data_IF_214652438421
#
_entry.id   IF_214652438421
#
_cell.length_a   1.000
_cell.length_b   1.000
_cell.length_c   1.000
_cell.angle_alpha   90.00
_cell.angle_beta   90.00
_cell.angle_gamma   90.00
#
_symmetry.space_group_name_H-M   'P 1'
#
loop_
_entity.id
_entity.type
_entity.pdbx_description
1 polymer ?
#
# COMPACT_ATOMS: atom_id res chain seq x y z
N UNK A 1 -22.42 0.66 7.45
CA UNK A 1 -22.06 0.36 6.30
C UNK A 1 -20.95 -1.04 5.93
N UNK A 2 -21.09 -2.04 5.24
CA UNK A 2 -20.22 -2.68 4.94
C UNK A 2 -19.46 -2.64 4.24
N UNK A 3 -18.19 -2.54 4.92
CA UNK A 3 -16.15 -2.15 3.91
C UNK A 3 -16.23 -2.92 3.02
N UNK A 4 -16.47 -2.66 1.69
CA UNK A 4 -16.65 -3.12 0.27
C UNK A 4 -15.10 -3.73 -0.05
N UNK A 5 -14.30 -3.23 0.84
CA UNK A 5 -12.80 -2.91 0.21
C UNK A 5 -11.91 -3.01 1.64
N UNK A 6 -10.79 -3.93 1.74
CA UNK A 6 -9.89 -3.48 2.96
C UNK A 6 -8.42 -3.19 2.71
N UNK A 7 -7.75 -2.12 2.72
CA UNK A 7 -6.69 -2.14 2.54
C UNK A 7 -5.33 -3.22 3.77
N UNK A 8 -4.63 -3.48 2.82
CA UNK A 8 -3.59 -4.45 3.51
C UNK A 8 -2.11 -4.46 2.67
N UNK A 9 -1.10 -3.70 3.64
CA UNK A 9 -0.04 -2.94 2.79
C UNK A 9 -0.15 -1.35 2.57
N UNK A 10 -0.30 -1.98 1.15
CA UNK A 10 -0.33 -0.75 0.37
C UNK A 10 -1.20 -1.69 -0.94
N UNK A 11 -2.18 -2.65 -1.10
CA UNK A 11 -3.27 -3.25 -1.96
C UNK A 11 -4.07 -2.93 -1.05
N UNK A 12 -5.86 -2.86 -2.37
CA UNK A 12 -6.99 -2.36 -1.75
C UNK A 12 -7.34 -3.98 -1.82
N UNK A 13 -7.82 -4.49 -1.55
CA UNK A 13 -8.28 -5.98 -1.65
C UNK A 13 -10.03 -6.32 -0.96
N UNK A 14 -10.78 -6.70 -1.83
CA UNK A 14 -11.99 -7.31 -1.81
C UNK A 14 -11.74 -8.93 -1.29
N UNK A 15 -13.16 -9.79 -1.00
CA UNK A 15 -13.36 -10.82 -0.79
C UNK A 15 -14.45 -11.54 -1.74
N UNK A 16 -14.86 -12.90 -1.48
CA UNK A 16 -15.49 -13.34 -2.83
C UNK A 16 -16.60 -13.56 -1.60
N UNK A 17 -16.81 -13.66 -0.44
CA UNK A 17 -18.03 -13.10 0.73
C UNK A 17 -18.77 -11.85 0.20
N UNK A 18 -18.19 -11.02 0.15
CA UNK A 18 -18.29 -9.47 0.15
C UNK A 18 -19.04 -9.45 -1.39
N UNK A 19 -18.26 -10.43 -2.46
CA UNK A 19 -18.75 -10.06 -4.01
C UNK A 19 -20.36 -11.03 -4.00
N UNK A 20 -20.45 -12.09 -3.00
CA UNK A 20 -21.59 -12.98 -3.02
C UNK A 20 -22.43 -12.12 -2.30
N UNK A 21 -22.59 -11.21 -1.43
CA UNK A 21 -23.07 -10.75 -0.31
C UNK A 21 -24.20 -9.36 -1.14
N UNK A 22 -22.85 -8.62 -1.79
CA UNK A 22 -23.03 -7.44 -2.71
C UNK A 22 -23.67 -7.82 -4.06
N UNK A 23 -24.02 -9.03 -4.49
CA UNK A 23 -24.50 -9.44 -5.65
C UNK A 23 -25.40 -10.37 -5.72
N UNK A 24 -26.22 -10.88 -4.41
CA UNK A 24 -26.64 -11.93 -4.37
C UNK A 24 -26.12 -13.37 -4.89
N UNK A 25 -25.66 -13.10 -4.86
CA UNK A 25 -24.41 -14.78 -5.64
C UNK A 25 -24.68 -15.38 -4.77
N UNK A 26 -25.02 -17.00 -4.36
CA UNK A 26 -24.95 -17.71 -3.53
C UNK A 26 -22.85 -18.27 -3.52
N UNK A 27 -22.56 -17.76 -2.58
CA UNK A 27 -21.22 -17.89 -2.51
C UNK A 27 -20.06 -19.15 -2.72
N UNK A 28 -21.11 -20.60 -2.88
CA UNK A 28 -20.36 -21.21 -3.37
C UNK A 28 -20.44 -21.40 -5.43
N UNK A 29 -21.57 -20.39 -5.90
CA UNK A 29 -21.26 -20.18 -7.41
C UNK A 29 -19.89 -19.25 -7.62
N UNK A 30 -19.59 -18.37 -6.62
CA UNK A 30 -18.46 -17.14 -6.95
C UNK A 30 -17.75 -18.18 -6.74
N UNK A 31 -17.71 -19.03 -6.08
CA UNK A 31 -16.31 -20.22 -5.77
C UNK A 31 -15.55 -20.79 -7.23
N UNK A 32 -17.31 -21.83 -7.39
CA UNK A 32 -16.83 -22.45 -9.16
C UNK A 32 -16.40 -21.43 -10.15
N UNK A 33 -16.76 -20.27 -10.11
CA UNK A 33 -16.45 -19.08 -11.24
C UNK A 33 -14.89 -18.77 -10.79
N UNK A 34 -14.14 -18.89 -9.76
CA UNK A 34 -13.33 -18.40 -9.48
C UNK A 34 -12.39 -20.13 -10.07
N UNK A 35 -12.65 -20.99 -9.68
CA UNK A 35 -12.50 -22.37 -9.60
C UNK A 35 -11.90 -22.84 -11.20
N UNK A 36 -12.81 -21.99 -11.95
CA UNK A 36 -13.37 -22.49 -13.61
C UNK A 36 -12.27 -21.85 -14.15
N UNK A 37 -11.98 -20.48 -13.55
CA UNK A 37 -10.76 -19.84 -14.51
C UNK A 37 -9.58 -19.58 -13.51
N UNK A 38 -9.38 -20.05 -12.93
CA UNK A 38 -7.95 -20.13 -12.12
C UNK A 38 -6.60 -20.08 -12.76
N UNK A 39 -6.94 -20.04 -13.63
CA UNK A 39 -5.78 -19.97 -14.50
C UNK A 39 -5.58 -17.78 -15.15
N UNK A 40 -6.80 -18.27 -15.56
CA UNK A 40 -7.01 -16.53 -15.22
C UNK A 40 -7.06 -15.83 -14.47
N UNK A 41 -7.38 -15.97 -13.25
CA UNK A 41 -7.00 -15.28 -11.77
C UNK A 41 -5.36 -15.16 -11.45
N UNK A 42 -4.67 -16.30 -11.85
CA UNK A 42 -3.39 -16.23 -11.85
C UNK A 42 -2.47 -15.21 -11.89
N UNK A 43 -2.96 -15.11 -13.58
CA UNK A 43 -2.52 -14.20 -14.58
C UNK A 43 -2.78 -12.96 -13.82
N UNK A 44 -3.64 -12.55 -13.27
CA UNK A 44 -3.87 -10.93 -12.85
C UNK A 44 -3.23 -10.81 -11.14
N UNK A 45 -3.14 -11.71 -10.75
CA UNK A 45 -2.18 -12.10 -9.64
C UNK A 45 -2.63 -13.30 -8.92
N UNK A 46 -1.81 -13.20 -7.39
CA UNK A 46 -1.56 -14.35 -6.52
C UNK A 46 -2.89 -14.48 -6.07
N UNK A 47 -3.71 -15.76 -6.04
CA UNK A 47 -5.12 -16.20 -6.14
C UNK A 47 -4.96 -16.59 -4.34
N UNK A 48 -5.19 -15.94 -3.22
CA UNK A 48 -5.08 -16.40 -1.87
C UNK A 48 -6.12 -16.99 -1.18
N UNK A 49 -6.13 -18.33 -0.76
CA UNK A 49 -6.99 -18.93 -0.01
C UNK A 49 -7.27 -18.53 1.24
N UNK A 50 -8.12 -18.34 2.47
CA UNK A 50 -8.52 -17.86 3.44
C UNK A 50 -9.82 -18.83 4.25
N UNK A 51 -9.40 -19.10 5.59
CA UNK A 51 -10.40 -19.74 6.21
C UNK A 51 -11.33 -18.96 6.91
N UNK A 52 -12.47 -18.53 7.02
CA UNK A 52 -13.21 -18.11 8.10
C UNK A 52 -13.04 -18.42 9.37
N UNK A 53 -13.75 -18.02 10.32
CA UNK A 53 -13.65 -18.60 12.05
C UNK A 53 -14.57 -20.26 11.73
N UNK A 54 -14.20 -20.67 12.71
CA UNK A 54 -14.29 -21.89 12.99
C UNK A 54 -15.46 -21.78 14.13
N UNK A 55 -16.92 -22.15 13.73
CA UNK A 55 -18.06 -22.10 14.69
C UNK A 55 -18.52 -23.33 15.27
N UNK A 56 -17.23 -24.18 15.39
CA UNK A 56 -17.48 -25.97 15.61
C UNK A 56 -17.77 -26.71 14.71
N UNK A 57 -17.54 -26.21 13.29
CA UNK A 57 -17.46 -26.89 11.97
C UNK A 57 -16.15 -26.81 11.11
N UNK A 58 -15.79 -27.33 9.78
CA UNK A 58 -14.91 -26.93 9.10
C UNK A 58 -15.04 -25.35 8.71
N UNK A 59 -14.22 -24.49 8.88
CA UNK A 59 -14.26 -23.29 8.19
C UNK A 59 -14.72 -23.00 7.12
N UNK A 60 -15.27 -22.51 6.67
CA UNK A 60 -15.64 -21.82 5.56
C UNK A 60 -14.73 -21.11 4.32
N UNK A 61 -14.14 -21.55 3.51
CA UNK A 61 -13.18 -20.69 2.66
C UNK A 61 -13.36 -20.23 1.92
N UNK A 62 -12.85 -18.47 2.07
CA UNK A 62 -12.87 -17.31 1.15
C UNK A 62 -11.96 -17.30 0.13
N UNK A 63 -11.98 -16.82 -1.07
CA UNK A 63 -10.70 -16.09 -1.76
C UNK A 63 -10.28 -14.48 -1.55
N UNK A 64 -9.43 -14.23 -1.03
CA UNK A 64 -9.45 -13.16 -1.43
C UNK A 64 -8.58 -12.44 -2.34
N UNK A 65 -9.12 -10.93 -3.06
CA UNK A 65 -8.98 -10.42 -4.92
C UNK A 65 -8.78 -9.25 -4.81
N UNK A 66 -7.19 -8.96 -5.32
CA UNK A 66 -7.35 -7.88 -5.92
C UNK A 66 -8.05 -7.29 -6.93
N UNK A 67 -7.84 -5.94 -7.17
CA UNK A 67 -9.13 -4.99 -8.30
C UNK A 67 -9.27 -5.59 -9.47
N UNK A 68 -8.16 -5.86 -10.07
CA UNK A 68 -8.22 -6.65 -10.85
C UNK A 68 -9.13 -8.21 -11.56
N UNK A 69 -8.66 -9.21 -10.34
CA UNK A 69 -9.43 -10.35 -10.03
C UNK A 69 -11.07 -10.00 -9.74
N UNK A 70 -10.95 -9.28 -8.67
CA UNK A 70 -12.57 -8.94 -9.03
C UNK A 70 -13.39 -8.15 -10.06
N UNK A 71 -12.35 -6.91 -10.48
CA UNK A 71 -13.26 -6.81 -11.70
C UNK A 71 -13.22 -7.99 -12.53
N UNK A 72 -12.66 -9.08 -13.06
CA UNK A 72 -12.63 -10.01 -14.14
C UNK A 72 -13.73 -10.63 -13.46
N UNK A 73 -14.07 -11.41 -12.44
CA UNK A 73 -15.43 -12.49 -12.03
C UNK A 73 -16.53 -11.12 -11.85
N UNK A 74 -16.59 -10.15 -12.12
CA UNK A 74 -17.69 -9.55 -12.03
C UNK A 74 -18.28 -9.28 -13.80
N UNK A 75 -17.40 -9.37 -14.67
CA UNK A 75 -17.49 -9.49 -16.09
C UNK A 75 -18.05 -10.81 -15.81
N UNK A 76 -17.81 -11.88 -15.50
CA UNK A 76 -18.45 -12.92 -16.11
C UNK A 76 -19.75 -13.49 -15.57
N UNK A 77 -20.37 -12.55 -14.52
CA UNK A 77 -21.66 -12.54 -13.61
C UNK A 77 -22.34 -11.55 -14.94
N UNK A 78 -23.88 -12.24 -14.80
CA UNK A 78 -24.99 -12.20 -15.89
C UNK A 78 -24.90 -10.40 -15.04
N UNK A 79 -25.60 -9.63 -15.88
CA UNK A 79 -26.06 -8.06 -15.30
C UNK A 79 -27.30 -8.13 -15.15
N UNK A 80 -27.65 -8.13 -13.54
CA UNK A 80 -29.07 -7.90 -12.75
C UNK A 80 -28.95 -5.88 -12.35
N UNK A 81 -29.58 -5.61 -12.04
CA UNK A 81 -29.68 -4.47 -11.66
C UNK A 81 -29.06 -4.07 -10.00
N UNK A 82 -28.90 -5.42 -8.89
CA UNK A 82 -28.40 -5.36 -8.31
C UNK A 82 -26.66 -5.30 -8.49
N UNK A 83 -26.58 -6.51 -9.41
CA UNK A 83 -24.99 -6.68 -9.93
C UNK A 83 -24.71 -5.44 -10.71
N UNK A 84 -25.06 -4.28 -11.52
CA UNK A 84 -24.61 -2.89 -11.64
C UNK A 84 -24.55 -2.63 -10.49
N UNK A 85 -25.60 -1.96 -9.42
CA UNK A 85 -25.09 -1.18 -8.54
C UNK A 85 -24.18 -1.60 -8.00
N UNK A 86 -23.19 -3.24 -7.56
CA UNK A 86 -22.58 -3.43 -6.93
C UNK A 86 -21.45 -3.42 -7.76
N UNK A 87 -21.16 -3.56 -9.26
CA UNK A 87 -20.26 -3.13 -9.73
C UNK A 87 -19.98 -1.39 -9.71
N UNK A 88 -20.84 -0.46 -9.83
CA UNK A 88 -20.62 0.58 -9.34
C UNK A 88 -20.08 0.85 -8.13
N UNK A 89 -20.65 0.68 -7.12
CA UNK A 89 -20.29 0.73 -5.66
C UNK A 89 -18.80 0.58 -5.18
N UNK A 90 -18.50 -0.86 -5.68
CA UNK A 90 -17.15 -1.71 -5.46
C UNK A 90 -15.87 -0.98 -6.27
N UNK A 91 -16.39 -0.54 -7.76
CA UNK A 91 -15.36 0.26 -8.33
C UNK A 91 -15.21 1.57 -7.56
N UNK A 92 -16.08 2.58 -7.46
CA UNK A 92 -15.80 3.73 -6.81
C UNK A 92 -15.15 3.64 -5.44
N UNK A 93 -15.28 2.14 -4.33
CA UNK A 93 -14.73 2.31 -3.46
C UNK A 93 -12.78 1.96 -3.63
N UNK A 94 -12.63 0.77 -4.89
CA UNK A 94 -10.96 0.50 -5.26
C UNK A 94 -10.43 2.25 -5.56
N UNK A 95 -11.26 2.59 -6.72
CA UNK A 95 -10.50 3.89 -6.65
C UNK A 95 -10.17 4.74 -5.74
N UNK A 96 -11.91 4.84 -4.83
CA UNK A 96 -11.50 6.27 -3.29
C UNK A 96 -10.42 5.44 -2.71
N UNK A 97 -9.92 4.27 -2.28
CA UNK A 97 -9.23 4.07 -1.16
C UNK A 97 -7.33 3.86 -1.87
N UNK A 98 -7.45 3.49 -3.27
CA UNK A 98 -6.17 3.85 -4.20
C UNK A 98 -5.43 5.53 -3.96
N UNK A 99 -6.79 5.89 -4.07
CA UNK A 99 -6.51 7.82 -4.21
C UNK A 99 -6.11 7.60 -3.44
N UNK A 100 -6.32 7.52 -1.81
CA UNK A 100 -5.87 7.60 -0.65
C UNK A 100 -4.77 7.41 -0.23
N UNK A 101 -4.58 5.81 -0.49
CA UNK A 101 -2.99 5.40 -0.54
C UNK A 101 -2.31 6.17 -1.29
N UNK A 102 -2.42 7.18 -2.43
CA UNK A 102 -1.44 7.67 -3.28
C UNK A 102 -1.32 9.32 -2.58
N UNK A 103 -2.06 9.53 -1.90
CA UNK A 103 -2.09 11.03 -0.87
C UNK A 103 -1.54 11.03 -0.07
N UNK A 104 -1.53 9.52 1.15
CA UNK A 104 -0.75 9.47 1.82
C UNK A 104 0.54 8.95 1.72
N UNK A 105 1.20 8.63 0.73
CA UNK A 105 2.17 8.47 0.06
C UNK A 105 2.80 9.99 -0.54
N UNK A 106 2.13 10.90 -1.25
CA UNK A 106 2.64 11.57 -1.38
C UNK A 106 2.80 13.08 -0.36
N UNK A 107 1.80 12.93 0.53
CA UNK A 107 2.08 13.79 1.79
C UNK A 107 3.75 13.23 3.26
N UNK A 108 3.45 12.01 2.65
CA UNK A 108 4.52 11.88 3.38
C UNK A 108 6.09 11.76 2.93
N UNK A 109 6.53 11.57 1.59
CA UNK A 109 7.34 12.28 0.43
C UNK A 109 7.39 14.10 0.95
N UNK A 110 6.76 14.51 0.59
CA UNK A 110 6.66 16.54 0.92
C UNK A 110 7.27 16.48 2.68
N UNK A 111 6.79 15.78 3.68
CA UNK A 111 7.41 16.27 4.92
C UNK A 111 8.60 15.63 4.88
N UNK A 112 9.06 14.10 4.41
CA UNK A 112 10.88 14.22 4.43
C UNK A 112 11.24 15.12 3.44
N UNK A 113 10.78 15.91 2.67
CA UNK A 113 11.84 16.52 1.93
C UNK A 113 12.14 17.79 2.90
N UNK A 114 10.84 18.22 3.62
CA UNK A 114 10.71 19.51 4.38
C UNK A 114 11.60 19.44 5.14
N UNK A 115 11.21 17.85 5.96
CA UNK A 115 12.08 17.63 7.26
C UNK A 115 13.56 17.32 6.96
N UNK A 116 14.62 16.51 5.55
CA UNK A 116 15.53 16.66 5.20
C UNK A 116 16.31 17.95 5.11
N UNK A 117 15.41 18.77 4.75
CA UNK A 117 15.71 20.40 4.35
C UNK A 117 16.41 21.09 5.66
N UNK A 118 15.44 20.88 6.52
CA UNK A 118 15.36 21.37 7.66
C UNK A 118 16.93 20.53 8.47
N UNK A 119 17.00 19.38 8.42
CA UNK A 119 17.78 19.00 9.53
C UNK A 119 19.37 19.37 8.40
N UNK A 120 19.49 19.57 7.24
CA UNK A 120 20.57 20.08 6.53
C UNK A 120 20.98 21.36 6.50
N UNK A 121 19.70 21.92 7.07
CA UNK A 121 20.30 23.81 7.77
C UNK A 121 20.90 23.37 9.16
N UNK A 122 19.82 22.76 10.76
CA UNK A 122 20.50 22.00 11.45
C UNK A 122 21.91 21.70 11.42
N UNK A 123 22.61 20.67 10.35
CA UNK A 123 23.41 20.32 10.23
C UNK A 123 24.32 21.43 9.76
N UNK A 124 24.26 21.98 9.22
CA UNK A 124 24.97 23.24 8.72
C UNK A 124 25.30 24.24 9.66
N UNK A 125 24.50 24.40 10.08
CA UNK A 125 24.33 25.50 11.51
C UNK A 125 25.41 25.25 12.94
N UNK A 126 25.16 23.89 13.16
CA UNK A 126 26.05 23.25 13.71
C UNK A 126 27.39 22.96 13.29
N UNK A 127 28.02 22.87 12.26
CA UNK A 127 29.22 22.49 11.58
C UNK A 127 30.32 23.78 11.76
N UNK A 128 29.39 25.13 10.93
CA UNK A 128 30.02 26.12 10.94
C UNK A 128 29.83 27.21 12.47
N UNK A 129 29.03 26.95 13.26
CA UNK A 129 29.14 27.79 14.77
C UNK A 129 29.88 26.92 15.35
N UNK A 130 29.87 25.53 15.58
CA UNK A 130 31.08 24.90 16.66
C UNK A 130 32.01 24.04 16.03
N UNK A 131 31.73 23.08 15.18
CA UNK A 131 32.82 22.45 15.08
C UNK A 131 33.85 22.65 14.03
N UNK A 132 33.33 23.76 12.92
CA UNK A 132 34.60 24.44 12.26
C UNK A 132 35.57 25.50 13.44
N UNK A 133 35.22 26.20 14.47
CA UNK A 133 35.88 27.13 15.45
C UNK A 133 36.48 26.35 16.21
N UNK A 134 35.97 25.14 16.63
CA UNK A 134 36.29 24.37 17.32
C UNK A 134 37.68 23.59 16.56
N UNK A 135 37.35 22.97 15.90
CA UNK A 135 39.00 22.38 14.66
C UNK A 135 39.96 23.21 14.77
N UNK A 136 39.82 24.51 14.21
CA UNK A 136 40.53 25.71 14.05
C UNK A 136 41.31 25.99 15.12
N UNK A 137 40.74 26.11 16.81
CA UNK A 137 40.73 26.54 17.80
C UNK A 137 42.21 25.07 18.39
N UNK A 138 42.08 23.80 17.54
CA UNK A 138 42.94 22.73 17.59
C UNK A 138 43.85 22.95 16.64
N UNK A 139 43.88 23.49 15.97
CA UNK A 139 45.34 23.83 14.92
C UNK A 139 44.90 23.26 13.36
N UNK A 140 43.56 22.54 13.44
CA UNK A 140 43.25 22.20 12.12
C UNK A 140 43.47 23.44 10.68
N UNK A 141 44.41 22.93 10.07
CA UNK A 141 44.35 23.78 8.46
C UNK A 141 43.28 23.40 7.46
N UNK A 142 42.12 22.41 7.73
CA UNK A 142 41.27 21.95 6.55
C UNK A 142 39.88 22.09 7.61
N UNK A 143 39.59 22.66 8.48
CA UNK A 143 38.51 22.63 9.36
C UNK A 143 36.91 22.94 8.03
N UNK A 144 37.19 23.85 7.20
CA UNK A 144 36.35 24.33 6.24
C UNK A 144 35.97 22.96 5.11
N UNK A 145 36.35 21.62 5.02
CA UNK A 145 35.93 20.80 4.56
C UNK A 145 34.82 19.47 5.63
N UNK A 146 34.46 20.14 6.66
CA UNK A 146 34.10 19.48 7.72
C UNK A 146 32.27 19.13 7.10
N UNK A 147 31.98 19.95 6.41
CA UNK A 147 30.24 19.71 5.52
C UNK A 147 30.88 18.68 4.43
N UNK A 148 31.64 18.85 3.91
CA UNK A 148 31.91 17.35 2.83
C UNK A 148 32.46 16.14 3.68
N UNK A 149 32.65 16.19 4.29
CA UNK A 149 32.95 15.15 4.56
C UNK A 149 31.88 14.62 6.09
N UNK A 150 31.43 15.24 6.31
CA UNK A 150 29.80 14.52 7.06
C UNK A 150 29.00 14.21 6.74
N UNK A 151 28.72 14.99 4.79
CA UNK A 151 28.08 14.53 3.83
C UNK A 151 28.23 13.31 3.55
N UNK A 152 29.66 13.07 2.97
CA UNK A 152 29.95 11.59 2.89
C UNK A 152 29.97 10.40 4.21
N UNK A 153 30.08 10.92 5.14
CA UNK A 153 29.62 10.42 6.59
C UNK A 153 28.64 9.35 6.39
N UNK A 154 27.55 10.75 6.35
CA UNK A 154 26.22 10.45 6.32
C UNK A 154 25.45 9.12 5.26
N UNK A 155 25.78 9.78 4.04
CA UNK A 155 25.27 8.44 2.77
C UNK A 155 26.12 7.63 3.09
N UNK A 156 27.71 7.46 3.12
CA UNK A 156 27.90 6.16 3.41
C UNK A 156 27.07 5.22 4.72
N UNK A 157 26.72 6.00 6.21
CA UNK A 157 26.20 5.06 6.51
C UNK A 157 24.77 4.76 6.32
N UNK A 158 23.78 5.57 5.48
CA UNK A 158 22.66 4.96 5.06
C UNK A 158 22.37 4.31 3.92
N UNK A 159 23.60 3.98 3.12
CA UNK A 159 23.82 3.08 2.24
C UNK A 159 23.97 3.41 0.79
N UNK A 160 23.76 5.00 0.41
CA UNK A 160 23.44 5.55 -0.58
C UNK A 160 24.32 6.62 -1.29
#
# INVERSE_FOLDING_TARGET
MNNLVTIKRKNVLTNSLIIADGTGVKHKNVKELIYTYEDKFKQLGTLAVLNGKSTGGRPEQYFKLNEPQATFILTLMRNSEIVVDFKLALTKEFYRMRSFILERQYAEWQQFRITGKQVRREETDIILGKLIPHAESRGSKNAGKLYMTYSKLVNATLGI
#
